data_IF_041347363031
#
_entry.id   IF_041347363031
#
_cell.length_a   1.000
_cell.length_b   1.000
_cell.length_c   1.000
_cell.angle_alpha   90.00
_cell.angle_beta   90.00
_cell.angle_gamma   90.00
#
_symmetry.space_group_name_H-M   'P 1'
#
loop_
_entity.id
_entity.type
_entity.pdbx_description
1 polymer ?
2 non-polymer ?
3 non-polymer ?
4 non-polymer ?
5 water ?
#
# COMPACT_ATOMS: atom_id res chain seq x y z
N UNK A 1 14.70 10.98 -5.08
CA UNK A 1 14.44 9.56 -5.25
C UNK A 1 15.24 8.63 -4.32
N UNK A 2 14.61 7.49 -4.02
CA UNK A 2 15.09 6.53 -3.02
C UNK A 2 15.11 5.13 -3.65
N UNK A 3 15.96 4.24 -3.14
CA UNK A 3 16.03 2.88 -3.65
C UNK A 3 15.18 1.98 -2.75
N UNK A 4 14.32 1.16 -3.35
CA UNK A 4 13.51 0.22 -2.58
C UNK A 4 14.36 -1.01 -2.30
N UNK A 5 14.09 -1.80 -1.22
CA UNK A 5 13.01 -1.49 -0.27
C UNK A 5 13.31 -0.30 0.62
N UNK A 6 12.24 0.42 1.02
CA UNK A 6 12.32 1.62 1.82
C UNK A 6 11.33 1.53 2.97
N UNK A 7 11.73 1.91 4.19
CA UNK A 7 10.82 1.91 5.32
C UNK A 7 10.65 3.34 5.84
N UNK A 8 9.43 3.86 5.72
CA UNK A 8 9.02 5.17 6.19
C UNK A 8 8.55 5.06 7.63
N UNK A 9 9.24 5.68 8.62
CA UNK A 9 8.75 5.68 9.99
C UNK A 9 7.42 6.42 10.10
N UNK A 10 6.52 5.88 10.92
CA UNK A 10 5.26 6.53 11.28
C UNK A 10 5.25 6.68 12.80
N UNK A 11 5.97 7.68 13.36
CA UNK A 11 6.17 7.77 14.80
C UNK A 11 4.85 7.98 15.56
N UNK A 12 4.58 7.11 16.53
CA UNK A 12 3.33 7.15 17.27
C UNK A 12 2.16 6.63 16.43
N UNK A 13 2.48 5.92 15.34
CA UNK A 13 1.50 5.26 14.50
C UNK A 13 0.71 6.25 13.65
N UNK A 14 -0.46 5.81 13.19
CA UNK A 14 -1.31 6.60 12.31
C UNK A 14 -2.52 7.10 13.10
N UNK A 15 -3.24 8.06 12.51
CA UNK A 15 -4.38 8.71 13.14
C UNK A 15 -5.32 9.16 12.03
N UNK A 16 -6.66 9.18 12.23
CA UNK A 16 -7.56 9.71 11.20
C UNK A 16 -7.15 11.11 10.73
N UNK A 17 -7.25 11.31 9.41
CA UNK A 17 -6.92 12.54 8.70
C UNK A 17 -5.45 12.56 8.27
N UNK A 18 -4.68 11.52 8.61
CA UNK A 18 -3.32 11.37 8.13
C UNK A 18 -3.35 10.86 6.70
N UNK A 19 -2.71 11.62 5.79
CA UNK A 19 -2.68 11.32 4.37
C UNK A 19 -1.24 10.96 4.00
N UNK A 20 -1.01 9.67 3.68
CA UNK A 20 0.30 9.19 3.28
C UNK A 20 0.36 9.17 1.75
N UNK A 21 1.37 9.84 1.18
CA UNK A 21 1.51 9.96 -0.26
C UNK A 21 2.82 9.29 -0.69
N UNK A 22 2.70 8.31 -1.59
CA UNK A 22 3.84 7.61 -2.18
C UNK A 22 3.88 7.97 -3.66
N UNK A 23 4.98 8.58 -4.09
CA UNK A 23 5.20 8.93 -5.50
C UNK A 23 6.30 8.04 -6.05
N UNK A 24 6.10 7.51 -7.26
CA UNK A 24 7.17 6.80 -7.94
C UNK A 24 6.81 6.53 -9.39
N UNK A 25 7.59 5.64 -10.02
CA UNK A 25 7.31 5.16 -11.37
C UNK A 25 7.37 3.64 -11.34
N UNK A 26 6.38 2.99 -11.97
CA UNK A 26 6.39 1.54 -12.09
C UNK A 26 7.48 1.15 -13.09
N UNK A 27 8.31 0.16 -12.73
CA UNK A 27 9.36 -0.32 -13.61
C UNK A 27 8.72 -0.93 -14.86
N UNK A 28 9.41 -0.93 -16.03
CA UNK A 28 8.99 -1.78 -17.14
C UNK A 28 9.06 -3.24 -16.70
N UNK A 29 8.12 -4.06 -17.17
CA UNK A 29 8.12 -5.48 -16.85
C UNK A 29 7.86 -5.71 -15.36
N UNK A 30 7.19 -4.75 -14.70
CA UNK A 30 6.81 -4.88 -13.30
C UNK A 30 5.96 -6.14 -13.07
N UNK A 31 6.21 -6.80 -11.94
CA UNK A 31 5.46 -7.99 -11.53
C UNK A 31 4.62 -7.69 -10.29
N UNK A 32 5.18 -6.94 -9.32
CA UNK A 32 4.53 -6.75 -8.03
C UNK A 32 4.97 -5.44 -7.39
N UNK A 33 4.07 -4.86 -6.59
CA UNK A 33 4.36 -3.74 -5.69
C UNK A 33 3.78 -4.12 -4.33
N UNK A 34 4.40 -3.68 -3.22
CA UNK A 34 3.83 -3.90 -1.90
C UNK A 34 4.03 -2.70 -1.00
N UNK A 35 2.95 -2.24 -0.36
CA UNK A 35 2.98 -1.39 0.81
C UNK A 35 2.62 -2.25 2.02
N UNK A 36 3.42 -2.15 3.09
CA UNK A 36 3.18 -2.90 4.32
C UNK A 36 3.13 -1.94 5.51
N UNK A 37 1.93 -1.59 5.97
CA UNK A 37 1.75 -0.85 7.21
C UNK A 37 1.90 -1.82 8.37
N UNK A 38 2.95 -1.67 9.19
CA UNK A 38 3.29 -2.67 10.19
C UNK A 38 3.09 -2.15 11.61
N UNK A 39 2.58 -3.06 12.45
CA UNK A 39 2.58 -2.91 13.90
C UNK A 39 3.51 -4.00 14.44
N UNK A 40 4.76 -3.62 14.71
CA UNK A 40 5.80 -4.62 14.94
C UNK A 40 5.88 -5.60 13.77
N UNK A 41 5.78 -6.90 14.09
CA UNK A 41 5.84 -7.93 13.05
C UNK A 41 4.49 -8.10 12.33
N UNK A 42 3.41 -7.56 12.91
CA UNK A 42 2.10 -7.69 12.27
C UNK A 42 2.02 -6.70 11.12
N UNK A 43 1.35 -7.11 10.03
CA UNK A 43 1.08 -6.22 8.93
C UNK A 43 -0.39 -5.83 9.01
N UNK A 44 -0.66 -4.61 9.51
CA UNK A 44 -2.02 -4.12 9.64
C UNK A 44 -2.69 -4.02 8.27
N UNK A 45 -1.95 -3.55 7.27
CA UNK A 45 -2.50 -3.34 5.93
C UNK A 45 -1.40 -3.60 4.91
N UNK A 46 -1.55 -4.69 4.16
CA UNK A 46 -0.72 -5.06 3.02
C UNK A 46 -1.50 -4.71 1.76
N UNK A 47 -0.95 -3.81 0.94
CA UNK A 47 -1.54 -3.39 -0.32
C UNK A 47 -0.64 -3.88 -1.43
N UNK A 48 -1.11 -4.79 -2.28
CA UNK A 48 -0.24 -5.60 -3.12
C UNK A 48 -0.77 -5.68 -4.55
N UNK A 49 -0.51 -4.67 -5.40
CA UNK A 49 -0.73 -4.80 -6.84
C UNK A 49 0.10 -5.94 -7.44
N UNK A 50 -0.59 -6.86 -8.13
CA UNK A 50 0.04 -7.96 -8.85
C UNK A 50 -0.27 -7.79 -10.33
N UNK A 51 0.78 -7.73 -11.16
CA UNK A 51 0.65 -7.40 -12.58
C UNK A 51 0.43 -8.64 -13.44
N UNK A 52 0.79 -9.83 -12.96
CA UNK A 52 0.53 -11.06 -13.71
C UNK A 52 0.36 -12.22 -12.75
N UNK A 53 -0.81 -12.23 -12.11
CA UNK A 53 -1.32 -13.38 -11.38
C UNK A 53 -2.28 -14.14 -12.29
N UNK A 54 -1.84 -15.30 -12.79
CA UNK A 54 -2.61 -16.09 -13.75
C UNK A 54 -2.99 -15.20 -14.94
N UNK A 55 -2.04 -14.39 -15.42
CA UNK A 55 -2.21 -13.56 -16.60
C UNK A 55 -3.32 -12.53 -16.40
N UNK A 56 -3.55 -12.13 -15.14
CA UNK A 56 -4.49 -11.07 -14.79
C UNK A 56 -3.80 -10.07 -13.86
N UNK A 57 -4.28 -8.83 -13.88
CA UNK A 57 -3.82 -7.81 -12.94
C UNK A 57 -4.87 -7.70 -11.83
N UNK A 58 -4.41 -7.72 -10.57
CA UNK A 58 -5.29 -7.71 -9.41
C UNK A 58 -4.62 -6.94 -8.29
N UNK A 59 -5.41 -6.24 -7.47
CA UNK A 59 -4.96 -5.70 -6.20
C UNK A 59 -5.36 -6.68 -5.09
N UNK A 60 -4.37 -7.18 -4.34
CA UNK A 60 -4.60 -8.02 -3.18
C UNK A 60 -4.31 -7.19 -1.92
N UNK A 61 -5.27 -7.14 -0.99
CA UNK A 61 -5.09 -6.53 0.32
C UNK A 61 -5.28 -7.57 1.41
N UNK A 62 -4.51 -7.47 2.50
CA UNK A 62 -4.59 -8.44 3.57
C UNK A 62 -3.90 -7.87 4.82
N UNK A 63 -4.03 -8.63 5.91
CA UNK A 63 -3.43 -8.39 7.21
C UNK A 63 -2.66 -9.65 7.59
N UNK A 64 -1.48 -9.49 8.18
CA UNK A 64 -0.68 -10.59 8.72
C UNK A 64 -0.64 -10.45 10.25
N UNK A 65 -1.14 -11.47 10.95
CA UNK A 65 -1.16 -11.50 12.41
C UNK A 65 -0.41 -12.75 12.88
N UNK A 66 0.55 -12.57 13.79
CA UNK A 66 1.32 -13.68 14.32
C UNK A 66 1.88 -14.51 13.17
N UNK A 67 2.32 -13.81 12.11
CA UNK A 67 3.01 -14.38 10.96
C UNK A 67 2.07 -15.21 10.08
N UNK A 68 0.75 -15.03 10.24
CA UNK A 68 -0.26 -15.72 9.44
C UNK A 68 -1.06 -14.71 8.61
N UNK A 69 -1.12 -14.91 7.29
CA UNK A 69 -1.96 -14.11 6.42
C UNK A 69 -3.44 -14.45 6.64
N UNK A 70 -4.28 -13.42 6.68
CA UNK A 70 -5.72 -13.59 6.89
C UNK A 70 -6.46 -13.71 5.57
N UNK A 71 -7.71 -13.23 5.59
CA UNK A 71 -8.61 -13.24 4.45
C UNK A 71 -8.20 -12.16 3.45
N UNK A 72 -7.90 -12.55 2.20
CA UNK A 72 -7.59 -11.56 1.16
C UNK A 72 -8.86 -10.83 0.71
N UNK A 73 -8.73 -9.51 0.55
CA UNK A 73 -9.71 -8.68 -0.16
C UNK A 73 -9.10 -8.32 -1.51
N UNK A 74 -9.78 -8.66 -2.60
CA UNK A 74 -9.24 -8.53 -3.96
C UNK A 74 -10.06 -7.53 -4.76
N UNK A 75 -9.38 -6.84 -5.69
CA UNK A 75 -9.99 -5.82 -6.54
C UNK A 75 -9.36 -5.90 -7.93
N UNK A 76 -10.22 -5.98 -8.97
CA UNK A 76 -9.77 -6.10 -10.35
C UNK A 76 -9.50 -4.75 -10.99
N UNK A 77 -10.11 -3.67 -10.44
CA UNK A 77 -9.79 -2.32 -10.89
C UNK A 77 -8.31 -2.09 -10.58
N UNK A 78 -7.53 -1.82 -11.63
CA UNK A 78 -6.08 -1.83 -11.56
C UNK A 78 -5.54 -0.56 -12.21
N UNK A 79 -5.26 0.51 -11.44
CA UNK A 79 -4.87 1.79 -12.02
C UNK A 79 -3.41 1.98 -12.42
N UNK A 80 -2.55 0.98 -12.17
CA UNK A 80 -1.13 1.07 -12.44
C UNK A 80 -0.84 0.57 -13.85
N UNK A 81 0.20 1.15 -14.45
CA UNK A 81 0.70 0.74 -15.76
C UNK A 81 2.22 0.70 -15.69
N UNK A 82 2.81 -0.38 -16.22
CA UNK A 82 4.26 -0.51 -16.34
C UNK A 82 4.85 0.74 -17.00
N UNK A 83 5.90 1.28 -16.39
CA UNK A 83 6.63 2.40 -16.98
C UNK A 83 6.04 3.77 -16.63
N UNK A 84 4.90 3.83 -15.94
CA UNK A 84 4.22 5.11 -15.73
C UNK A 84 4.40 5.62 -14.31
N UNK A 85 4.46 6.96 -14.13
CA UNK A 85 4.49 7.57 -12.81
C UNK A 85 3.13 7.43 -12.13
N UNK A 86 3.18 7.17 -10.82
CA UNK A 86 1.98 6.97 -10.03
C UNK A 86 2.08 7.78 -8.74
N UNK A 87 0.90 8.01 -8.16
CA UNK A 87 0.75 8.53 -6.81
C UNK A 87 -0.23 7.63 -6.08
N UNK A 88 0.23 6.97 -5.02
CA UNK A 88 -0.65 6.23 -4.12
C UNK A 88 -0.88 7.11 -2.90
N UNK A 89 -2.15 7.37 -2.58
CA UNK A 89 -2.50 8.10 -1.37
C UNK A 89 -3.32 7.17 -0.46
N UNK A 90 -2.83 7.00 0.76
CA UNK A 90 -3.52 6.25 1.80
C UNK A 90 -4.01 7.26 2.83
N UNK A 91 -5.33 7.45 2.87
CA UNK A 91 -5.95 8.36 3.83
C UNK A 91 -6.47 7.51 4.99
N UNK A 92 -5.97 7.78 6.20
CA UNK A 92 -6.42 7.04 7.37
C UNK A 92 -7.74 7.66 7.83
N UNK A 93 -8.78 6.83 7.91
CA UNK A 93 -10.08 7.22 8.42
C UNK A 93 -10.32 6.45 9.72
N UNK A 94 -11.35 6.80 10.53
CA UNK A 94 -11.59 6.11 11.79
C UNK A 94 -11.78 4.60 11.70
N UNK A 95 -12.43 4.10 10.63
CA UNK A 95 -12.76 2.68 10.51
C UNK A 95 -12.06 1.98 9.34
N UNK A 96 -11.32 2.72 8.50
CA UNK A 96 -10.68 2.10 7.35
C UNK A 96 -9.50 2.94 6.85
N UNK A 97 -8.65 2.30 6.06
CA UNK A 97 -7.74 2.97 5.14
C UNK A 97 -8.47 3.19 3.82
N UNK A 98 -8.42 4.43 3.31
CA UNK A 98 -8.95 4.76 2.00
C UNK A 98 -7.76 4.96 1.06
N UNK A 99 -7.78 4.26 -0.09
CA UNK A 99 -6.69 4.34 -1.06
C UNK A 99 -7.21 5.00 -2.33
N UNK A 100 -6.49 6.03 -2.80
CA UNK A 100 -6.70 6.64 -4.10
C UNK A 100 -5.40 6.57 -4.88
N UNK A 101 -5.48 6.26 -6.18
CA UNK A 101 -4.31 6.22 -7.04
C UNK A 101 -4.51 7.24 -8.15
N UNK A 102 -3.52 8.12 -8.34
CA UNK A 102 -3.60 9.15 -9.37
C UNK A 102 -4.92 9.92 -9.24
N UNK A 103 -5.29 10.26 -8.00
CA UNK A 103 -6.43 11.11 -7.68
C UNK A 103 -7.78 10.47 -8.03
N UNK A 104 -7.81 9.13 -8.16
CA UNK A 104 -9.06 8.39 -8.33
C UNK A 104 -9.19 7.38 -7.20
N UNK A 105 -10.34 7.38 -6.52
CA UNK A 105 -10.63 6.42 -5.47
C UNK A 105 -10.45 5.00 -6.00
N UNK A 106 -9.79 4.14 -5.21
CA UNK A 106 -9.54 2.75 -5.60
C UNK A 106 -10.28 1.80 -4.66
N UNK A 107 -10.05 1.89 -3.35
CA UNK A 107 -10.65 0.95 -2.42
C UNK A 107 -10.61 1.48 -0.99
N UNK A 108 -11.39 0.83 -0.12
CA UNK A 108 -11.34 1.00 1.32
C UNK A 108 -10.95 -0.35 1.93
N UNK A 109 -10.24 -0.32 3.05
CA UNK A 109 -9.85 -1.54 3.77
C UNK A 109 -10.11 -1.31 5.26
N UNK A 110 -11.09 -2.04 5.80
CA UNK A 110 -11.48 -1.86 7.19
C UNK A 110 -10.33 -2.25 8.13
N UNK A 111 -10.19 -1.50 9.23
CA UNK A 111 -9.15 -1.76 10.22
C UNK A 111 -9.39 -3.10 10.91
N UNK A 112 -8.49 -4.06 10.67
CA UNK A 112 -8.45 -5.32 11.40
C UNK A 112 -7.59 -5.17 12.64
N UNK A 113 -6.42 -4.54 12.48
CA UNK A 113 -5.60 -4.10 13.60
C UNK A 113 -6.20 -2.79 14.12
N UNK A 114 -6.55 -2.79 15.41
CA UNK A 114 -7.30 -1.69 16.02
C UNK A 114 -6.37 -0.60 16.55
N UNK A 115 -5.15 -0.97 16.95
CA UNK A 115 -4.23 -0.05 17.60
C UNK A 115 -3.49 0.78 16.55
N UNK A 116 -4.17 1.80 16.00
CA UNK A 116 -3.64 2.64 14.94
C UNK A 116 -2.34 3.32 15.41
N UNK A 117 -2.28 3.71 16.69
CA UNK A 117 -1.15 4.47 17.20
C UNK A 117 0.07 3.58 17.44
N UNK A 118 -0.01 2.30 17.03
CA UNK A 118 1.13 1.38 17.08
C UNK A 118 1.52 0.89 15.68
N UNK A 119 0.86 1.39 14.64
CA UNK A 119 1.22 1.07 13.26
C UNK A 119 2.32 2.06 12.84
N UNK A 120 3.57 1.73 13.18
CA UNK A 120 4.62 2.73 13.29
C UNK A 120 5.66 2.63 12.17
N UNK A 121 5.44 1.76 11.18
CA UNK A 121 6.32 1.68 10.01
C UNK A 121 5.48 1.44 8.76
N UNK A 122 5.92 2.00 7.65
CA UNK A 122 5.41 1.68 6.32
C UNK A 122 6.56 1.16 5.47
N UNK A 123 6.54 -0.12 5.11
CA UNK A 123 7.48 -0.68 4.15
C UNK A 123 6.98 -0.51 2.72
N UNK A 124 7.87 -0.09 1.83
CA UNK A 124 7.58 0.09 0.42
C UNK A 124 8.56 -0.79 -0.35
N UNK A 125 8.04 -1.72 -1.17
CA UNK A 125 8.87 -2.68 -1.87
C UNK A 125 8.28 -2.99 -3.24
N UNK A 126 9.08 -3.68 -4.07
CA UNK A 126 8.61 -4.18 -5.35
C UNK A 126 9.15 -3.37 -6.51
N UNK A 127 8.44 -3.44 -7.65
CA UNK A 127 8.99 -3.11 -8.95
C UNK A 127 8.69 -1.65 -9.26
N UNK A 128 9.24 -0.74 -8.44
CA UNK A 128 9.07 0.69 -8.61
C UNK A 128 10.40 1.40 -8.47
N UNK A 129 10.48 2.58 -9.10
CA UNK A 129 11.43 3.62 -8.75
C UNK A 129 10.72 4.58 -7.80
N UNK A 130 11.15 4.63 -6.54
CA UNK A 130 10.49 5.45 -5.52
C UNK A 130 11.03 6.88 -5.59
N UNK A 131 10.11 7.85 -5.76
CA UNK A 131 10.46 9.27 -5.84
C UNK A 131 10.39 9.89 -4.44
N UNK A 132 9.28 9.65 -3.73
CA UNK A 132 9.13 10.17 -2.38
C UNK A 132 8.05 9.40 -1.61
N UNK A 133 8.16 9.47 -0.28
CA UNK A 133 7.19 8.89 0.63
C UNK A 133 7.06 9.84 1.83
N UNK A 134 5.88 10.41 2.03
CA UNK A 134 5.66 11.43 3.04
C UNK A 134 4.21 11.39 3.50
N UNK A 135 3.91 12.17 4.54
CA UNK A 135 2.53 12.29 5.01
C UNK A 135 2.26 13.71 5.51
N UNK A 136 0.97 14.05 5.58
CA UNK A 136 0.48 15.30 6.15
C UNK A 136 -0.85 15.01 6.84
N UNK A 137 -1.33 15.97 7.64
CA UNK A 137 -2.66 15.92 8.22
C UNK A 137 -3.57 16.85 7.43
N UNK A 138 -4.72 16.34 6.96
CA UNK A 138 -5.65 17.13 6.16
C UNK A 138 -6.61 17.88 7.11
X LIG B 1 -6.71 -10.92 9.53
X LIG B 1 -7.90 -11.83 9.03
X LIG B 1 -8.79 -12.48 8.63
X LIG C 1 -2.13 -16.77 1.47
X LIG C 1 -0.11 -17.05 1.95
X LIG C 1 1.07 -15.16 0.74
X LIG C 1 -0.16 -15.95 1.15
X LIG C 1 -1.50 -15.77 0.87
X LIG C 1 -3.60 -16.99 1.49
X LIG C 1 -4.25 -16.17 2.59
X LIG C 1 -4.30 -16.82 0.19
X LIG C 1 1.16 -11.51 0.45
X LIG C 1 5.18 -10.35 -0.57
X LIG C 1 7.47 -9.55 -1.05
X LIG C 1 6.52 -7.70 -2.88
X LIG C 1 5.63 -8.52 -2.22
X LIG C 1 3.94 -10.83 -0.92
X LIG C 1 3.50 -14.83 -2.13
X LIG C 1 3.28 -14.25 -0.84
X LIG C 1 2.15 -13.40 -0.73
X LIG C 1 0.88 -14.23 -0.46
X LIG C 1 -4.03 -14.84 2.37
X LIG C 1 -4.02 -18.42 1.54
X LIG C 1 -4.75 -18.23 0.27
X LIG C 1 -1.32 -17.53 2.15
X LIG C 1 -0.24 -13.35 -0.28
X LIG C 1 -0.08 -12.35 0.74
X LIG C 1 -1.32 -11.49 0.79
X LIG C 1 -2.44 -12.31 1.16
X LIG C 1 0.97 -10.77 -0.77
X LIG C 1 2.40 -12.41 0.36
X LIG C 1 3.56 -11.59 0.10
X LIG C 1 4.47 -11.64 1.02
X LIG C 1 5.47 -10.88 0.64
X LIG C 1 6.11 -9.46 -1.30
X LIG C 1 8.35 -8.73 -1.72
X LIG C 1 7.89 -7.80 -2.63
X LIG C 1 9.07 -6.75 -3.47
X LIG C 1 5.98 -6.80 -3.78
X LIG C 1 4.29 -8.39 -2.51
X LIG C 1 1.87 -15.88 0.52
X LIG C 1 1.39 -14.58 1.61
X LIG C 1 -1.95 -14.99 0.25
X LIG C 1 -3.82 -16.46 3.56
X LIG C 1 -5.32 -16.36 2.62
X LIG C 1 -3.61 -16.62 -0.63
X LIG C 1 -5.12 -16.10 0.24
X LIG C 1 1.31 -10.81 1.29
X LIG C 1 7.84 -10.27 -0.33
X LIG C 1 3.39 -10.62 -1.83
X LIG C 1 4.36 -15.43 -2.10
X LIG C 1 3.62 -14.06 -2.85
X LIG C 1 2.66 -15.43 -2.38
X LIG C 1 2.01 -12.85 -1.68
X LIG C 1 0.69 -14.86 -1.35
X LIG C 1 -4.69 -18.67 2.37
X LIG C 1 -3.20 -19.13 1.44
X LIG C 1 0.04 -12.83 1.71
X LIG C 1 -1.52 -11.05 -0.19
X LIG C 1 -1.20 -10.68 1.51
X LIG C 1 -2.56 -13.02 0.51
X LIG C 1 1.66 -11.00 -1.39
X LIG C 1 2.47 -12.93 1.30
X LIG C 1 9.42 -8.80 -1.51
X LIG D 1 2.94 -11.02 -4.59
X LIG D 1 4.36 -11.66 -4.29
X LIG D 1 5.40 -12.08 -4.05
X LIG E 1 12.15 -4.40 -3.24
#
# INVERSE_FOLDING_TARGET
PLIVPYNLPLPGGVVPRMLITILGTVKPNANRIALDFQRGNDVAFHFNPRFNENNRRVIVCNTKLDNNWGREERQSVFPFESGKPFKIQVLVEPDHFKVAVNDAHLLQYNHRVKKLNEISKLGISGDIDLTSASYTMI
SCN S C N
A1H2M N1 N3 C4 C5 C6 C7 C8 C10 C13 C15 C17 C20 C21 C22 C1 O1 C2 C3 F1 C9 O2 N2 O3 C11 C12 O4 O5 C14 N4 N5 N6 C16 C18 C19 CL1 F2 F3 H7 H6 H8 H9 H10 H13 H14 H19 H22 H24 H2 H3 H1 H4 H5 H12 H11 H15 H16 H17 H18 H20 H21 H23
SCN S C N
CL CL
#
